data_IF_712352003349
#
_entry.id   IF_712352003349
#
_cell.length_a   1.000
_cell.length_b   1.000
_cell.length_c   1.000
_cell.angle_alpha   90.00
_cell.angle_beta   90.00
_cell.angle_gamma   90.00
#
_symmetry.space_group_name_H-M   'P 1'
#
loop_
_entity.id
_entity.type
_entity.pdbx_description
1 polymer ?
#
# COMPACT_ATOMS: atom_id res chain seq x y z
N UNK A 1 17.33 6.97 1.74
CA UNK A 1 16.72 6.77 2.74
C UNK A 1 17.06 5.07 3.01
N UNK A 2 17.51 4.96 4.26
CA UNK A 2 17.99 4.05 5.29
C UNK A 2 16.82 3.14 5.80
N UNK A 3 15.98 2.87 5.71
CA UNK A 3 14.66 2.10 6.39
C UNK A 3 14.79 1.05 6.50
N UNK A 4 15.21 0.55 8.11
CA UNK A 4 15.85 -0.92 8.92
C UNK A 4 14.91 -0.85 9.66
N UNK A 5 14.92 -2.48 9.88
CA UNK A 5 14.02 -3.46 11.35
C UNK A 5 12.66 -2.53 11.29
N UNK A 6 12.14 -1.97 10.93
CA UNK A 6 10.95 -1.12 10.66
C UNK A 6 9.43 -2.15 9.93
N UNK A 7 8.22 -2.01 10.33
CA UNK A 7 7.22 -3.05 9.71
C UNK A 7 6.50 -1.21 8.68
N UNK A 8 6.82 -1.61 7.49
CA UNK A 8 6.36 -0.73 6.72
C UNK A 8 4.67 -1.64 5.75
N UNK A 9 3.96 -0.52 5.59
CA UNK A 9 2.87 -0.58 5.23
C UNK A 9 3.06 -0.37 3.76
N UNK A 10 2.82 -1.10 2.65
CA UNK A 10 2.90 -0.32 1.47
C UNK A 10 1.24 -0.61 0.65
N UNK A 11 0.22 0.15 0.43
CA UNK A 11 -0.76 0.41 -0.23
C UNK A 11 -0.63 0.54 -1.41
N UNK A 12 -0.99 0.22 -2.85
CA UNK A 12 -0.43 -0.16 -3.97
C UNK A 12 0.47 -1.12 -4.24
N UNK A 13 1.06 -2.13 -3.42
CA UNK A 13 2.17 -2.30 -3.27
C UNK A 13 2.68 -3.34 -4.25
N UNK A 14 1.55 -4.10 -5.02
CA UNK A 14 1.65 -5.20 -6.20
C UNK A 14 2.02 -4.27 -7.35
N UNK A 15 1.87 -3.10 -7.47
CA UNK A 15 1.91 -2.24 -8.73
C UNK A 15 3.44 -2.07 -9.17
N UNK A 16 4.00 -1.56 -10.19
CA UNK A 16 5.44 -1.14 -10.27
C UNK A 16 5.98 -1.15 -9.83
N UNK A 17 6.26 0.52 -9.12
CA UNK A 17 6.53 0.98 -8.15
C UNK A 17 6.54 0.28 -6.56
N UNK A 18 5.74 -0.03 -6.17
CA UNK A 18 5.38 -0.49 -4.99
C UNK A 18 6.30 -2.09 -5.05
N UNK A 19 5.96 -2.68 -5.78
CA UNK A 19 6.95 -4.27 -5.79
C UNK A 19 8.44 -4.00 -6.32
N UNK A 20 8.75 -2.88 -6.61
CA UNK A 20 10.16 -2.36 -6.70
C UNK A 20 10.34 -2.00 -5.56
N UNK A 21 10.14 -1.63 -4.72
CA UNK A 21 10.06 -0.81 -3.31
C UNK A 21 10.00 -2.14 -2.26
N UNK A 22 9.04 -3.23 -2.56
CA UNK A 22 9.18 -4.19 -1.71
C UNK A 22 10.45 -4.98 -2.00
N UNK A 23 10.51 -5.56 -2.77
CA UNK A 23 11.94 -6.05 -3.54
C UNK A 23 13.41 -5.30 -2.65
N UNK A 24 13.41 -3.82 -2.60
CA UNK A 24 14.53 -3.15 -2.17
C UNK A 24 14.70 -3.90 -0.30
N UNK A 25 13.21 -3.26 0.14
CA UNK A 25 13.71 -3.27 1.86
C UNK A 25 13.25 -4.28 2.69
N UNK A 26 12.38 -5.44 1.69
CA UNK A 26 12.09 -6.77 2.41
C UNK A 26 12.83 -7.24 3.29
N UNK A 27 14.46 -7.26 2.64
CA UNK A 27 15.71 -8.17 3.42
C UNK A 27 16.09 -7.27 4.93
N UNK A 28 15.33 -6.41 4.96
CA UNK A 28 15.53 -5.21 6.60
C UNK A 28 14.79 -5.44 7.29
N UNK A 29 13.22 -5.02 6.80
CA UNK A 29 12.03 -4.58 7.45
C UNK A 29 11.13 -5.78 7.27
N UNK A 30 9.95 -6.04 7.85
CA UNK A 30 8.67 -6.29 7.42
C UNK A 30 7.77 -5.78 7.12
N UNK A 31 7.80 -6.12 5.60
CA UNK A 31 6.60 -5.46 4.75
C UNK A 31 5.46 -6.12 4.66
N UNK A 32 4.40 -5.26 4.76
CA UNK A 32 2.80 -5.50 4.31
C UNK A 32 2.56 -4.66 3.08
N UNK A 33 1.74 -5.70 1.83
CA UNK A 33 1.33 -5.20 0.78
C UNK A 33 -0.21 -5.20 0.87
N UNK A 34 -0.49 -4.18 0.51
CA UNK A 34 -1.87 -4.16 0.89
C UNK A 34 -2.34 -3.83 -0.74
N UNK A 35 -3.40 -4.35 -1.26
CA UNK A 35 -3.23 -4.35 -3.01
C UNK A 35 -4.75 -5.67 -3.36
N UNK A 36 -5.30 -4.35 -4.64
CA UNK A 36 -6.44 -5.56 -4.99
C UNK A 36 -6.16 -5.95 -6.18
N UNK A 37 -4.89 -5.62 -6.77
CA UNK A 37 -4.55 -6.96 -7.62
C UNK A 37 -5.14 -6.45 -8.87
N UNK A 38 -5.42 -5.06 -9.21
CA UNK A 38 -5.88 -4.66 -11.18
C UNK A 38 -4.62 -4.66 -11.47
N UNK A 39 -3.65 -4.45 -10.61
CA UNK A 39 -1.99 -4.05 -11.63
C UNK A 39 -1.05 -5.15 -11.15
N UNK A 40 -1.11 -6.38 -11.55
CA UNK A 40 0.37 -7.26 -10.78
C UNK A 40 1.53 -7.20 -11.43
N UNK A 41 2.07 -6.25 -11.06
CA UNK A 41 3.42 -6.53 -11.24
C UNK A 41 4.93 -7.64 -10.05
N UNK A 42 3.88 -7.79 -9.43
CA UNK A 42 4.49 -8.95 -7.83
C UNK A 42 4.67 -10.02 -8.48
N UNK A 43 3.70 -10.98 -8.88
CA UNK A 43 3.72 -12.14 -9.49
C UNK A 43 4.84 -12.59 -10.33
N UNK A 44 5.06 -11.33 -11.62
CA UNK A 44 6.30 -11.75 -12.51
C UNK A 44 7.63 -11.12 -11.59
N UNK A 45 7.58 -10.71 -10.38
CA UNK A 45 9.13 -10.83 -9.64
C UNK A 45 9.39 -11.86 -9.18
N UNK A 46 8.62 -13.06 -8.75
CA UNK A 46 9.16 -13.85 -7.87
C UNK A 46 9.24 -13.48 -6.17
N UNK A 47 8.30 -12.63 -5.65
CA UNK A 47 8.83 -11.94 -4.58
C UNK A 47 8.04 -12.79 -3.25
N UNK A 48 7.98 -14.20 -3.03
CA UNK A 48 7.71 -14.96 -2.07
C UNK A 48 8.88 -14.77 -0.93
N UNK A 49 8.72 -13.84 0.06
CA UNK A 49 10.04 -13.82 1.10
C UNK A 49 9.11 -13.90 2.77
N UNK A 50 9.36 -14.46 3.77
CA UNK A 50 9.38 -14.60 5.00
C UNK A 50 8.93 -13.17 5.48
N UNK A 51 9.34 -12.36 5.28
CA UNK A 51 9.70 -10.69 5.56
C UNK A 51 8.41 -10.11 4.89
N UNK A 52 7.63 -10.69 3.70
CA UNK A 52 6.71 -10.05 2.90
C UNK A 52 5.16 -10.61 3.28
N UNK A 53 3.82 -9.92 3.89
CA UNK A 53 2.81 -10.35 3.84
C UNK A 53 1.81 -9.46 3.22
N UNK A 54 0.54 -10.21 2.16
CA UNK A 54 0.42 -9.95 1.64
C UNK A 54 -1.38 -9.69 1.98
N UNK A 55 -2.18 -8.31 2.07
CA UNK A 55 -3.84 -8.85 1.86
C UNK A 55 -4.09 -8.17 0.99
N UNK A 56 -5.14 -9.00 0.11
CA UNK A 56 -5.89 -8.67 -0.95
C UNK A 56 -6.37 -7.75 -0.27
N UNK A 57 -6.66 -6.12 -0.45
CA UNK A 57 -7.49 -5.42 -0.33
C UNK A 57 -8.10 -3.92 -1.32
N UNK A 58 -9.23 -3.45 -1.30
CA UNK A 58 -9.41 -2.24 -1.82
C UNK A 58 -9.15 -1.23 -0.53
N UNK A 59 -8.33 0.33 -1.14
CA UNK A 59 -8.28 1.42 -0.52
C UNK A 59 -9.68 2.16 -0.45
N UNK A 60 -10.75 1.63 -0.50
CA UNK A 60 -12.02 2.42 -1.01
C UNK A 60 -12.69 1.51 0.64
N UNK A 61 -12.32 0.28 0.66
CA UNK A 61 -12.59 -0.45 2.14
C UNK A 61 -11.77 0.06 3.12
N UNK A 62 -12.54 1.04 4.06
CA UNK A 62 -12.43 1.69 5.22
C UNK A 62 -11.84 0.36 5.96
N UNK A 63 -12.70 -0.76 5.89
CA UNK A 63 -12.85 -1.34 7.13
C UNK A 63 -12.22 -2.29 7.20
N UNK A 64 -12.08 -3.13 5.97
CA UNK A 64 -10.64 -3.68 5.61
C UNK A 64 -9.42 -3.66 5.71
N UNK A 65 -9.16 -2.07 5.70
CA UNK A 65 -7.73 -0.78 5.16
C UNK A 65 -7.54 -0.46 7.27
N UNK A 66 -8.95 -0.81 7.93
CA UNK A 66 -8.47 -0.25 9.24
C UNK A 66 -8.08 -1.41 10.37
N UNK A 67 -8.54 -2.33 9.67
CA UNK A 67 -8.26 -3.80 10.76
C UNK A 67 -6.81 -4.09 10.35
N UNK A 68 -6.42 -4.38 9.34
CA UNK A 68 -5.35 -4.11 8.82
C UNK A 68 -4.23 -3.13 9.28
N UNK A 69 -4.40 -2.03 9.04
CA UNK A 69 -3.02 -0.86 9.77
C UNK A 69 -3.05 -1.92 11.09
N UNK A 70 -4.44 -2.20 12.09
CA UNK A 70 -4.14 -2.07 13.22
C UNK A 70 -3.62 -3.49 14.06
N UNK A 71 -4.07 -4.48 13.22
CA UNK A 71 -3.57 -6.14 13.30
C UNK A 71 -1.49 -5.57 13.11
N UNK A 72 -1.55 -5.00 11.91
CA UNK A 72 -0.01 -4.81 11.80
C UNK A 72 0.95 -3.97 12.47
N UNK A 73 0.18 -2.74 12.63
CA UNK A 73 1.03 -1.42 13.41
C UNK A 73 1.59 -1.41 12.67
N UNK A 74 1.51 -0.49 11.56
CA UNK A 74 2.65 -0.13 10.70
C UNK A 74 3.66 1.05 11.24
N UNK A 75 4.76 0.89 11.01
CA UNK A 75 5.67 2.48 11.70
C UNK A 75 6.13 3.67 10.42
N UNK A 76 6.26 3.01 9.15
CA UNK A 76 6.56 3.42 8.11
C UNK A 76 5.21 3.08 7.30
N UNK A 77 4.62 4.31 6.48
CA UNK A 77 3.23 3.53 5.47
C UNK A 77 3.76 4.68 4.08
N UNK A 78 4.02 3.60 2.97
CA UNK A 78 3.91 4.31 1.71
C UNK A 78 3.15 4.28 0.75
N UNK A 79 2.20 4.92 0.58
CA UNK A 79 0.66 5.15 -0.43
C UNK A 79 0.80 5.35 -1.61
N UNK A 80 1.12 4.16 -2.38
CA UNK A 80 0.98 4.00 -3.66
C UNK A 80 -0.38 3.30 -4.88
N UNK A 81 -1.47 3.20 -3.85
CA UNK A 81 -2.82 2.63 -4.45
C UNK A 81 -3.13 3.82 -5.01
N UNK A 82 -3.06 4.13 -6.22
CA UNK A 82 -3.85 5.18 -7.30
C UNK A 82 -4.00 4.57 -8.36
N UNK A 83 -4.99 5.27 -9.32
CA UNK A 83 -5.17 4.84 -10.66
C UNK A 83 -3.82 6.24 -11.54
N UNK A 84 -3.35 5.82 -11.92
CA UNK A 84 -2.20 6.65 -12.92
C UNK A 84 -2.26 6.43 -14.90
N UNK A 85 -1.78 7.04 -14.89
CA UNK A 85 -2.11 6.60 -16.80
C UNK A 85 -2.95 7.62 -17.66
N UNK A 86 -2.86 8.41 -18.48
CA UNK A 86 -3.17 9.76 -19.04
C UNK A 86 -4.70 9.22 -19.55
N UNK A 87 -4.36 8.28 -20.44
CA UNK A 87 -5.37 7.44 -21.26
C UNK A 87 -6.62 7.04 -20.16
N UNK A 88 -5.93 6.05 -19.05
CA UNK A 88 -7.06 5.13 -18.30
C UNK A 88 -7.98 6.34 -17.42
N UNK A 89 -7.26 7.61 -16.99
CA UNK A 89 -7.89 9.07 -16.12
C UNK A 89 -8.89 9.29 -17.01
N UNK A 90 -8.47 10.00 -18.50
CA UNK A 90 -9.60 10.15 -19.38
C UNK A 90 -11.14 9.41 -18.89
N UNK A 91 -10.70 8.01 -19.52
CA UNK A 91 -11.38 6.91 -19.70
C UNK A 91 -12.51 6.67 -18.57
N UNK A 92 -11.54 6.81 -16.98
CA UNK A 92 -12.50 6.66 -15.94
C UNK A 92 -12.29 7.55 -14.99
N UNK A 93 -12.66 9.21 -15.56
CA UNK A 93 -12.59 10.10 -14.25
C UNK A 93 -12.64 10.37 -13.15
N UNK A 94 -14.49 9.46 -12.82
CA UNK A 94 -14.52 9.48 -11.42
C UNK A 94 -14.27 8.70 -10.60
N UNK A 95 -13.63 7.01 -11.20
CA UNK A 95 -13.23 6.20 -10.29
C UNK A 95 -11.92 6.64 -9.83
N UNK A 96 -11.29 7.40 -10.82
CA UNK A 96 -9.63 7.91 -10.94
C UNK A 96 -9.88 8.47 -9.50
N UNK A 97 -10.85 9.60 -9.46
CA UNK A 97 -11.60 10.58 -8.05
C UNK A 97 -11.89 9.70 -6.96
N UNK A 98 -12.23 9.11 -7.16
CA UNK A 98 -12.97 8.25 -6.07
C UNK A 98 -11.67 7.16 -5.49
N UNK A 99 -10.89 6.49 -6.38
CA UNK A 99 -9.54 6.04 -5.65
C UNK A 99 -8.47 6.76 -5.13
N UNK A 100 -8.04 7.99 -6.12
CA UNK A 100 -7.01 8.74 -5.29
C UNK A 100 -7.33 9.48 -4.13
N UNK A 101 -8.73 10.03 -4.64
CA UNK A 101 -8.99 11.17 -3.34
C UNK A 101 -9.53 10.13 -2.06
N UNK A 102 -10.51 9.39 -2.73
CA UNK A 102 -11.49 8.39 -1.31
C UNK A 102 -10.50 7.30 -0.31
N UNK A 103 -10.05 7.00 -1.58
CA UNK A 103 -8.82 6.00 -1.08
C UNK A 103 -7.74 7.00 -0.10
N UNK A 104 -7.12 7.69 -0.42
CA UNK A 104 -6.33 8.64 0.07
C UNK A 104 -6.82 8.77 1.59
N UNK A 105 -8.04 9.53 1.45
CA UNK A 105 -9.01 9.68 2.74
C UNK A 105 -8.98 8.52 3.76
N UNK A 106 -9.39 7.36 3.06
CA UNK A 106 -8.97 5.78 3.98
C UNK A 106 -8.35 5.74 4.58
N UNK A 107 -7.30 5.75 3.78
CA UNK A 107 -5.99 5.50 4.45
C UNK A 107 -5.51 6.41 5.67
N UNK A 108 -5.52 7.89 5.77
CA UNK A 108 -5.59 8.83 6.79
C UNK A 108 -6.52 8.37 8.17
N UNK A 109 -8.12 7.87 7.67
CA UNK A 109 -8.70 7.76 8.75
C UNK A 109 -8.25 6.61 9.33
N UNK A 110 -7.64 5.66 8.54
CA UNK A 110 -7.43 4.03 9.30
C UNK A 110 -6.25 4.23 10.31
N UNK A 111 -4.94 5.28 9.85
CA UNK A 111 -4.18 5.34 10.82
C UNK A 111 -4.33 6.38 11.79
N UNK A 112 -5.67 7.52 11.72
CA UNK A 112 -5.83 8.26 12.98
C UNK A 112 -5.30 7.97 14.27
N UNK A 113 -5.81 6.71 14.58
CA UNK A 113 -5.46 6.41 15.45
C UNK A 113 -3.52 5.84 16.26
N UNK A 114 -3.21 5.93 15.39
CA UNK A 114 -2.24 5.75 15.24
C UNK A 114 -0.88 6.79 14.48
N UNK A 115 -1.17 7.50 14.30
CA UNK A 115 -0.55 9.13 13.62
C UNK A 115 0.77 9.73 14.55
N UNK A 116 0.58 9.24 15.75
CA UNK A 116 1.66 9.54 16.86
C UNK A 116 2.29 8.49 16.72
N UNK A 117 2.38 7.58 16.09
CA UNK A 117 3.43 6.51 16.45
C UNK A 117 4.38 6.11 14.89
N UNK A 118 3.74 7.18 13.73
CA UNK A 118 4.10 6.72 12.60
C UNK A 118 5.76 7.73 12.28
N UNK A 119 6.90 7.31 11.75
CA UNK A 119 7.94 8.28 11.51
C UNK A 119 7.49 9.06 9.92
N UNK A 120 8.05 10.40 10.38
CA UNK A 120 7.77 11.18 9.32
C UNK A 120 9.49 11.65 8.66
#
# INVERSE_FOLDING_TARGET
MNIKNKRVLLTGGAGFIGSTLASKLHKDNEILIYDNFHRDSLSDKGLPSKHIKIVKGDVLDLSLLTKTAQDFKPQVVVHLAAIAGIDTVILNPINTMEVNMIGTLNLLKSLEKYSSKLER
#
